data_IF_956479027817
#
_entry.id   IF_956479027817
#
_cell.length_a   1.000
_cell.length_b   1.000
_cell.length_c   1.000
_cell.angle_alpha   90.00
_cell.angle_beta   90.00
_cell.angle_gamma   90.00
#
_symmetry.space_group_name_H-M   'P 1'
#
loop_
_entity.id
_entity.type
_entity.pdbx_description
1 polymer ?
#
# COMPACT_ATOMS: atom_id res chain seq x y z
N UNK A 1 -28.09 -10.81 25.73
CA UNK A 1 -28.78 -10.35 24.72
C UNK A 1 -27.79 -10.15 23.13
N UNK A 2 -27.87 -11.23 22.08
CA UNK A 2 -27.53 -11.34 20.92
C UNK A 2 -27.80 -10.07 20.18
N UNK A 3 -26.97 -9.66 19.30
CA UNK A 3 -27.23 -8.31 18.85
C UNK A 3 -28.01 -9.00 17.33
N UNK A 4 -28.73 -8.77 17.10
CA UNK A 4 -29.26 -8.86 15.41
C UNK A 4 -28.72 -7.58 14.23
N UNK A 5 -27.69 -8.52 14.18
CA UNK A 5 -26.82 -7.34 13.23
C UNK A 5 -27.44 -6.73 11.69
N UNK A 6 -28.20 -7.88 11.05
CA UNK A 6 -29.30 -7.44 9.98
C UNK A 6 -30.01 -6.62 10.32
N UNK A 7 -30.80 -6.27 11.67
CA UNK A 7 -31.48 -4.88 11.98
C UNK A 7 -30.97 -3.89 11.76
N UNK A 8 -29.62 -3.90 12.90
CA UNK A 8 -28.90 -2.93 12.79
C UNK A 8 -28.24 -2.41 11.59
N UNK A 9 -28.23 -3.15 10.36
CA UNK A 9 -27.63 -2.90 9.52
C UNK A 9 -26.33 -2.91 9.00
N UNK A 10 -25.72 -3.74 9.86
CA UNK A 10 -24.17 -3.93 10.00
C UNK A 10 -23.98 -4.45 8.36
N UNK A 11 -22.46 -3.04 8.09
CA UNK A 11 -21.58 -3.59 6.74
C UNK A 11 -20.51 -3.49 7.36
N UNK A 12 -19.69 -4.84 6.79
CA UNK A 12 -18.05 -5.30 6.89
C UNK A 12 -17.78 -5.68 5.98
N UNK A 13 -16.16 -4.52 6.13
CA UNK A 13 -15.15 -4.88 4.31
C UNK A 13 -14.10 -5.27 5.45
N UNK A 14 -13.29 -6.35 4.54
CA UNK A 14 -12.05 -6.58 4.71
C UNK A 14 -11.10 -6.16 3.78
N UNK A 15 -9.95 -6.02 3.98
CA UNK A 15 -8.79 -6.03 3.27
C UNK A 15 -7.39 -6.38 3.20
N UNK A 16 -6.78 -7.14 2.69
CA UNK A 16 -5.67 -7.86 2.47
C UNK A 16 -4.40 -7.59 2.07
N UNK A 17 -3.32 -7.31 2.07
CA UNK A 17 -1.85 -6.87 1.43
C UNK A 17 -1.37 -8.18 2.21
N UNK A 18 -0.53 -8.94 0.94
CA UNK A 18 0.24 -10.04 0.60
C UNK A 18 1.20 -9.37 -0.19
N UNK A 19 2.89 -9.26 0.20
CA UNK A 19 3.59 -9.17 -0.84
C UNK A 19 4.13 -10.78 -1.21
N UNK A 20 4.20 -10.66 -2.62
CA UNK A 20 4.55 -11.97 -3.53
C UNK A 20 5.89 -12.17 -3.64
N UNK A 21 6.65 -13.14 -3.22
CA UNK A 21 8.00 -13.31 -3.53
C UNK A 21 8.39 -14.00 -4.82
N UNK A 22 8.57 -12.84 -5.71
CA UNK A 22 8.83 -12.96 -6.91
C UNK A 22 10.62 -12.48 -7.11
N UNK A 23 11.18 -12.65 -7.96
CA UNK A 23 12.99 -12.64 -8.16
C UNK A 23 12.91 -11.25 -8.18
N UNK A 24 12.01 -10.42 -8.78
CA UNK A 24 12.34 -9.18 -9.25
C UNK A 24 11.19 -8.39 -8.63
N UNK A 25 11.48 -6.86 -8.37
CA UNK A 25 10.35 -5.68 -7.98
C UNK A 25 9.22 -5.49 -9.31
N UNK A 26 8.02 -5.41 -8.88
CA UNK A 26 7.02 -5.01 -10.11
C UNK A 26 7.62 -4.59 -11.47
N UNK A 27 8.26 -3.33 -10.98
CA UNK A 27 8.58 -2.28 -12.30
C UNK A 27 9.67 -2.20 -12.73
N UNK A 28 10.60 -3.16 -11.55
CA UNK A 28 12.43 -3.06 -12.13
C UNK A 28 12.91 -4.57 -11.48
N UNK A 29 14.28 -4.83 -12.70
CA UNK A 29 14.77 -5.83 -12.08
C UNK A 29 15.57 -5.86 -11.10
N UNK A 30 15.47 -5.13 -10.11
CA UNK A 30 16.17 -5.23 -8.61
C UNK A 30 14.96 -6.13 -7.31
N UNK A 31 16.11 -6.70 -7.28
CA UNK A 31 15.61 -8.07 -5.87
C UNK A 31 14.25 -7.90 -5.22
N UNK A 32 13.61 -8.47 -4.64
CA UNK A 32 12.62 -7.99 -3.72
C UNK A 32 13.20 -8.83 -2.13
N UNK A 33 14.23 -9.08 -2.39
CA UNK A 33 14.77 -9.01 -0.71
C UNK A 33 15.29 -7.87 -0.03
N UNK A 34 15.19 -7.55 1.15
CA UNK A 34 15.98 -6.60 1.79
C UNK A 34 17.27 -6.57 1.30
N UNK A 35 18.19 -5.66 1.49
CA UNK A 35 19.47 -5.23 1.22
C UNK A 35 19.60 -4.21 2.82
N UNK A 36 20.10 -4.98 3.03
CA UNK A 36 21.35 -4.07 4.25
C UNK A 36 22.58 -3.68 3.27
N UNK A 37 22.65 -2.45 3.92
CA UNK A 37 24.12 -2.16 3.26
C UNK A 37 24.35 -0.96 1.70
N UNK A 38 25.03 -0.63 1.52
CA UNK A 38 25.35 -0.22 -0.65
C UNK A 38 25.80 1.97 0.01
N UNK A 39 25.54 2.18 -1.51
CA UNK A 39 25.66 3.80 -1.50
C UNK A 39 24.76 4.32 -1.02
N UNK A 40 24.97 4.77 -0.16
CA UNK A 40 23.37 5.77 0.61
C UNK A 40 23.80 7.21 -0.12
N UNK A 41 22.46 7.51 -0.56
CA UNK A 41 22.35 9.42 -0.70
C UNK A 41 21.20 9.43 -0.40
N UNK A 42 21.03 10.93 0.12
CA UNK A 42 20.23 11.71 0.38
C UNK A 42 19.76 12.48 -1.12
N UNK A 43 18.51 12.87 -0.80
CA UNK A 43 18.00 14.23 -1.90
C UNK A 43 16.42 14.55 -1.26
N UNK A 44 16.26 15.74 -1.93
CA UNK A 44 14.95 16.67 -1.21
C UNK A 44 13.97 16.19 -2.70
N UNK A 45 12.38 15.72 -2.63
CA UNK A 45 11.18 15.90 -3.21
C UNK A 45 9.95 16.45 -2.23
N UNK A 46 9.63 17.08 -2.68
CA UNK A 46 8.53 17.56 -2.58
C UNK A 46 7.39 17.09 -3.98
N UNK A 47 6.11 16.42 -2.84
CA UNK A 47 4.94 15.92 -3.31
C UNK A 47 3.98 16.99 -3.58
N UNK A 48 3.23 17.10 -4.70
CA UNK A 48 2.16 18.30 -4.79
C UNK A 48 1.03 18.11 -5.11
N UNK A 49 -0.32 18.28 -4.88
CA UNK A 49 -1.72 18.10 -5.13
C UNK A 49 -2.25 18.03 -6.50
N UNK A 50 -2.83 16.91 -6.60
CA UNK A 50 -3.25 16.73 -8.10
C UNK A 50 -4.42 17.17 -8.11
N UNK A 51 -4.39 18.46 -8.54
CA UNK A 51 -5.60 19.16 -9.06
C UNK A 51 -6.84 18.22 -9.47
N UNK A 52 -8.13 18.07 -8.85
CA UNK A 52 -9.19 17.32 -9.48
C UNK A 52 -9.75 17.93 -10.77
N UNK A 53 -10.59 17.33 -11.63
CA UNK A 53 -11.02 17.70 -13.22
C UNK A 53 -12.22 19.55 -12.56
N UNK A 54 -12.41 19.21 -11.34
CA UNK A 54 -12.91 20.83 -10.51
C UNK A 54 -12.37 21.56 -10.12
N UNK A 55 -10.74 21.49 -10.01
CA UNK A 55 -9.91 22.03 -9.39
C UNK A 55 -9.65 21.83 -7.64
#
# INVERSE_FOLDING_TARGET
MEIDYEEVGLRVGLEIHRQLDTRHKLFCECPTSHREGGREFTFARWLREAQSELG
#
